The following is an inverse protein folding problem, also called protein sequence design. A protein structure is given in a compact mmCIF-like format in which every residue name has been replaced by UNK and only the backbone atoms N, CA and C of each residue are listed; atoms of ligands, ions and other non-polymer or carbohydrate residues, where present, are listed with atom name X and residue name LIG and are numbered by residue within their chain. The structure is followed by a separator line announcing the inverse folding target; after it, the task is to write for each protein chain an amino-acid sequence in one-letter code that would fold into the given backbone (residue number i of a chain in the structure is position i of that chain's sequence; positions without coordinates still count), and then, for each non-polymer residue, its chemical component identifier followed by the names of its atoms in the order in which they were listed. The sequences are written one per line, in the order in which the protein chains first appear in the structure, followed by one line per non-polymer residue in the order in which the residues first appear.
data_IF_696833996697
#
_entry.id   IF_696833996697
#
_cell.length_a   1.000
_cell.length_b   1.000
_cell.length_c   1.000
_cell.angle_alpha   90.00
_cell.angle_beta   90.00
_cell.angle_gamma   90.00
#
_symmetry.space_group_name_H-M   'P 1'
#
loop_
_entity.id
_entity.type
_entity.pdbx_description
1 polymer ?
#
# COMPACT_ATOMS: atom_id res chain seq x y z
N UNK A 1 -0.10 -25.84 10.49
CA UNK A 1 -0.26 -25.44 10.48
C UNK A 1 -0.44 -24.56 9.94
N UNK A 2 -0.30 -24.98 10.19
CA UNK A 2 -0.41 -24.23 10.00
C UNK A 2 -0.58 -23.60 9.55
N UNK A 3 -0.66 -23.36 8.13
CA UNK A 3 -0.27 -22.57 8.22
C UNK A 3 0.00 -21.47 8.62
N UNK A 4 -0.47 -21.99 9.01
CA UNK A 4 0.20 -21.04 10.01
C UNK A 4 0.75 -19.69 9.54
N UNK A 5 0.64 -18.86 10.68
CA UNK A 5 1.59 -17.68 10.03
C UNK A 5 1.21 -17.22 9.42
N UNK A 6 0.26 -17.64 8.04
CA UNK A 6 -0.32 -16.49 7.26
C UNK A 6 -2.02 -16.24 7.33
N UNK A 7 -1.92 -15.16 8.47
CA UNK A 7 -3.20 -14.51 8.62
C UNK A 7 -3.28 -13.06 8.14
N UNK A 8 -4.28 -13.18 7.23
CA UNK A 8 -4.88 -11.67 6.64
C UNK A 8 -5.58 -11.44 7.21
N UNK A 9 -5.52 -9.98 8.37
CA UNK A 9 -7.08 -9.77 8.30
C UNK A 9 -7.91 -8.85 7.72
N UNK A 10 -9.39 -9.33 7.77
CA UNK A 10 -9.75 -8.04 6.84
C UNK A 10 -9.64 -6.06 7.26
N UNK A 11 -9.78 -5.71 6.61
CA UNK A 11 -10.05 -4.11 6.84
C UNK A 11 -11.22 -3.78 5.94
N UNK A 12 -11.99 -3.29 7.02
CA UNK A 12 -12.93 -2.35 6.43
C UNK A 12 -12.87 -0.96 6.72
N UNK A 13 -12.45 -0.16 5.72
CA UNK A 13 -12.03 1.06 5.04
C UNK A 13 -13.45 1.99 4.92
N UNK A 14 -13.85 1.88 4.11
CA UNK A 14 -15.00 2.21 3.23
C UNK A 14 -15.82 1.66 2.90
N UNK A 15 -17.31 2.10 2.53
CA UNK A 15 -18.42 0.75 1.43
C UNK A 15 -17.35 0.61 0.11
N UNK A 16 -16.75 1.74 -0.33
CA UNK A 16 -15.82 1.36 -2.12
C UNK A 16 -14.68 1.44 -1.87
N UNK A 17 -14.16 1.14 -0.68
CA UNK A 17 -11.94 0.75 -0.02
C UNK A 17 -12.35 0.02 0.93
N UNK A 18 -11.77 -1.58 0.31
CA UNK A 18 -11.57 -2.79 1.38
C UNK A 18 -10.52 -3.29 0.77
N UNK A 19 -9.78 -4.52 2.32
CA UNK A 19 -8.69 -5.16 2.15
C UNK A 19 -8.56 -5.92 2.71
N UNK A 20 -7.38 -6.42 2.98
CA UNK A 20 -6.39 -7.50 3.94
C UNK A 20 -5.50 -7.17 4.28
N UNK A 21 -4.88 -7.49 5.82
CA UNK A 21 -3.69 -6.97 6.15
C UNK A 21 -3.23 -8.04 6.67
N UNK A 22 -1.91 -8.51 6.51
CA UNK A 22 -0.79 -9.19 6.67
C UNK A 22 0.37 -8.99 7.19
N UNK A 23 0.53 -9.53 7.89
CA UNK A 23 2.06 -9.04 9.30
C UNK A 23 3.02 -9.79 9.02
N UNK A 24 4.29 -9.53 8.93
CA UNK A 24 5.52 -10.54 8.92
C UNK A 24 6.57 -9.78 9.97
N UNK A 25 7.21 -10.72 10.28
CA UNK A 25 9.04 -9.57 10.75
C UNK A 25 9.11 -8.40 10.63
N UNK A 26 9.06 -8.59 9.30
CA UNK A 26 9.99 -6.98 8.96
C UNK A 26 9.29 -6.63 7.66
N UNK A 27 7.81 -6.72 7.69
CA UNK A 27 7.23 -6.26 6.50
C UNK A 27 5.42 -6.38 7.12
N UNK A 28 4.76 -5.29 6.32
CA UNK A 28 3.23 -5.22 6.23
C UNK A 28 2.84 -5.45 5.25
N UNK A 29 1.87 -6.34 4.24
CA UNK A 29 1.32 -6.10 3.19
C UNK A 29 -0.06 -6.16 3.61
N UNK A 30 -0.77 -4.70 2.55
CA UNK A 30 -1.98 -4.75 2.77
C UNK A 30 -2.41 -4.73 1.45
N UNK A 31 -3.67 -5.29 0.95
CA UNK A 31 -4.26 -5.84 -0.30
C UNK A 31 -5.11 -5.45 -0.23
N UNK A 32 -5.50 -3.98 -1.09
CA UNK A 32 -6.77 -3.17 -1.40
C UNK A 32 -7.90 -3.74 -2.53
N UNK A 33 -8.69 -3.41 -2.56
CA UNK A 33 -9.73 -3.54 -3.47
C UNK A 33 -11.08 -2.36 -3.42
N UNK A 34 -11.23 -2.11 -4.77
CA UNK A 34 -12.03 -0.88 -4.91
C UNK A 34 -11.46 0.13 -5.35
N UNK A 35 -11.75 1.36 -4.92
CA UNK A 35 -11.41 2.97 -5.18
C UNK A 35 -10.75 3.52 -3.94
N UNK A 36 -9.76 4.05 -4.44
CA UNK A 36 -8.56 5.30 -3.98
C UNK A 36 -9.04 6.57 -4.36
N UNK A 37 -10.39 7.17 -3.56
CA UNK A 37 -10.55 8.79 -4.25
C UNK A 37 -10.12 9.68 -2.69
N UNK A 38 -11.40 10.51 -3.29
CA UNK A 38 -11.19 11.95 -2.42
C UNK A 38 -12.43 10.89 -1.03
N UNK A 39 -13.32 10.44 -1.45
CA UNK A 39 -14.11 9.33 -0.02
C UNK A 39 -13.39 9.03 0.39
N UNK A 40 -12.83 7.64 0.02
CA UNK A 40 -12.22 6.85 0.73
C UNK A 40 -10.64 7.30 1.53
N UNK A 41 -10.23 8.06 1.11
CA UNK A 41 -8.67 8.43 1.36
C UNK A 41 -8.69 8.92 2.95
N UNK A 42 -9.71 10.09 3.15
CA UNK A 42 -9.33 10.28 4.80
C UNK A 42 -9.17 8.85 5.79
N UNK A 43 -10.15 8.30 5.31
CA UNK A 43 -9.97 6.02 5.93
C UNK A 43 -8.69 5.91 5.64
N UNK A 44 -8.42 5.65 4.53
CA UNK A 44 -6.78 5.16 4.09
C UNK A 44 -6.09 5.54 4.76
N UNK A 45 -5.33 6.77 4.79
CA UNK A 45 -4.55 7.67 5.66
C UNK A 45 -4.63 7.48 7.37
N UNK A 46 -5.71 7.28 8.00
CA UNK A 46 -6.05 7.19 9.34
C UNK A 46 -5.85 5.59 9.54
N UNK A 47 -6.17 4.78 8.93
CA UNK A 47 -6.08 3.69 9.25
C UNK A 47 -4.66 2.62 8.72
N UNK A 48 -4.15 3.01 7.48
CA UNK A 48 -2.73 2.21 6.92
C UNK A 48 -1.44 3.08 7.89
N UNK A 49 -2.12 4.61 7.80
CA UNK A 49 -1.00 5.53 8.62
C UNK A 49 -0.33 5.06 10.38
N UNK A 50 -1.68 4.19 10.65
CA UNK A 50 -1.39 4.06 12.14
C UNK A 50 -1.03 3.09 12.79
N UNK A 51 -1.14 1.68 11.17
CA UNK A 51 -0.55 0.51 10.99
C UNK A 51 1.23 0.35 10.89
N UNK A 52 1.38 1.75 9.73
CA UNK A 52 2.42 2.30 9.40
C UNK A 52 3.28 2.47 10.45
N UNK A 53 2.88 2.91 11.64
CA UNK A 53 3.65 3.74 13.09
C UNK A 53 3.71 2.65 13.78
N UNK A 54 3.01 1.70 14.50
CA UNK A 54 2.63 0.62 15.07
C UNK A 54 3.29 -1.05 14.95
N UNK A 55 3.56 -1.47 13.19
CA UNK A 55 4.04 -2.69 12.89
C UNK A 55 5.43 -2.20 12.20
N UNK A 56 5.80 -3.42 11.37
CA UNK A 56 7.07 -2.93 11.07
C UNK A 56 6.98 -2.23 10.18
N UNK A 57 7.82 -1.20 9.86
CA UNK A 57 8.02 0.34 8.65
C UNK A 57 8.62 -0.64 7.40
N UNK A 58 8.58 -1.93 6.79
CA UNK A 58 8.17 -1.79 5.43
C UNK A 58 6.88 -2.62 5.26
N UNK A 59 6.53 -1.21 3.78
CA UNK A 59 5.19 -1.13 4.10
C UNK A 59 5.00 -1.94 2.57
N UNK A 60 4.10 -2.99 2.47
CA UNK A 60 3.88 -3.26 0.39
C UNK A 60 2.42 -2.99 0.43
N UNK A 61 2.24 -2.27 -0.64
CA UNK A 61 0.33 -1.75 -0.79
C UNK A 61 0.09 -2.28 -1.98
N UNK A 62 -0.40 -3.29 -2.21
CA UNK A 62 -1.11 -4.48 -3.27
C UNK A 62 -2.35 -3.56 -3.84
N UNK A 63 -1.77 -2.69 -4.82
CA UNK A 63 -2.87 -2.13 -5.44
C UNK A 63 -3.28 -2.21 -7.05
N UNK A 64 -2.87 -4.08 -7.04
CA UNK A 64 -3.41 -4.85 -8.42
C UNK A 64 -5.31 -4.97 -8.42
N UNK A 65 -5.69 -4.53 -7.46
CA UNK A 65 -7.02 -4.81 -7.75
C UNK A 65 -7.79 -3.49 -7.37
N UNK A 66 -6.88 -2.89 -7.27
CA UNK A 66 -7.37 -1.06 -7.34
C UNK A 66 -7.80 -0.92 -8.45
N UNK A 67 -9.72 0.06 -8.87
CA UNK A 67 -10.14 0.37 -9.69
C UNK A 67 -10.10 1.41 -10.45
N UNK A 68 -9.73 2.39 -9.34
CA UNK A 68 -9.79 3.94 -9.88
C UNK A 68 -8.98 4.86 -8.55
N UNK A 69 -7.72 5.61 -9.17
CA UNK A 69 -7.20 6.44 -8.01
C UNK A 69 -7.11 7.75 -8.77
N UNK A 70 -7.69 8.65 -7.74
CA UNK A 70 -7.86 9.72 -8.15
C UNK A 70 -6.96 10.94 -7.65
N UNK A 71 -6.52 11.93 -7.84
CA UNK A 71 -5.64 13.05 -7.23
C UNK A 71 -5.20 12.83 -5.12
N UNK A 72 -6.94 12.72 -5.13
CA UNK A 72 -7.02 12.71 -3.40
C UNK A 72 -5.81 11.28 -2.66
N UNK A 73 -6.45 10.11 -3.66
CA UNK A 73 -5.23 9.27 -3.40
C UNK A 73 -4.08 8.89 -3.97
N UNK A 74 -3.61 9.44 -4.81
CA UNK A 74 -2.01 9.85 -5.31
C UNK A 74 -1.65 10.73 -3.79
N UNK A 75 -2.27 11.42 -3.57
CA UNK A 75 -1.73 12.39 -2.49
C UNK A 75 -1.55 11.64 -1.16
N UNK A 76 -2.27 11.20 -0.86
CA UNK A 76 -2.27 9.92 0.54
C UNK A 76 -1.45 8.87 0.22
N UNK A 77 -0.94 8.29 -1.03
CA UNK A 77 -0.31 7.19 -1.19
C UNK A 77 1.66 7.96 -1.50
N UNK A 78 1.73 9.13 -1.58
CA UNK A 78 2.89 9.99 -0.90
C UNK A 78 3.08 10.14 -0.02
N UNK A 79 2.16 10.85 0.78
CA UNK A 79 2.12 10.81 2.49
C UNK A 79 2.82 9.69 2.95
N UNK A 80 1.96 8.11 2.71
CA UNK A 80 2.44 7.15 3.08
C UNK A 80 4.25 6.77 2.74
N UNK A 81 4.06 7.03 1.96
CA UNK A 81 5.64 7.13 1.67
C UNK A 81 6.36 7.91 2.52
N UNK A 82 6.28 9.24 2.44
CA UNK A 82 7.13 9.52 3.24
C UNK A 82 6.84 9.60 5.20
N UNK A 83 6.11 9.08 5.68
CA UNK A 83 5.83 8.53 6.19
C UNK A 83 6.62 7.21 7.02
N UNK A 84 6.50 6.36 5.71
CA UNK A 84 7.29 5.25 6.13
C UNK A 84 8.95 5.30 6.06
N UNK A 85 9.07 6.19 5.22
CA UNK A 85 10.70 6.64 5.13
C UNK A 85 11.12 7.23 6.29
N UNK A 86 10.45 8.18 7.15
CA UNK A 86 10.72 8.75 8.30
C UNK A 86 10.41 7.81 9.43
N UNK A 87 10.17 6.69 9.52
CA UNK A 87 9.99 5.86 10.45
C UNK A 87 11.70 4.74 10.00
N UNK A 88 12.28 4.78 9.41
CA UNK A 88 13.61 4.38 8.98
C UNK A 88 13.20 3.28 7.91
N UNK A 89 11.83 3.47 6.94
CA UNK A 89 11.71 2.18 6.29
C UNK A 89 11.09 2.42 4.86
N UNK A 90 10.56 1.68 4.13
CA UNK A 90 9.86 2.14 3.07
C UNK A 90 8.86 1.90 2.46
N UNK A 91 8.17 2.17 1.42
CA UNK A 91 7.04 1.48 0.90
C UNK A 91 6.90 1.23 -0.34
N UNK A 92 6.41 0.15 -1.01
CA UNK A 92 6.64 0.00 -2.00
C UNK A 92 4.39 -0.40 -2.97
N UNK A 93 4.48 -0.42 -3.90
CA UNK A 93 3.51 0.26 -4.05
C UNK A 93 3.58 -1.37 -5.55
N UNK A 94 2.55 -2.64 -5.08
CA UNK A 94 2.06 -3.39 -6.46
C UNK A 94 1.07 -2.65 -7.53
N UNK A 95 1.33 -2.40 -8.59
CA UNK A 95 0.45 -1.82 -9.15
C UNK A 95 -0.22 -2.37 -10.65
N UNK A 96 -1.08 -1.62 -11.29
CA UNK A 96 -1.49 -2.54 -12.12
C UNK A 96 -1.88 -1.51 -13.68
N UNK A 97 -1.86 -1.42 -14.69
CA UNK A 97 -1.61 -0.65 -15.47
C UNK A 97 -2.25 0.79 -15.47
N UNK A 98 -3.26 0.71 -14.81
CA UNK A 98 -4.32 1.68 -14.65
C UNK A 98 -3.43 2.84 -14.26
N UNK A 99 -3.33 2.14 -12.51
CA UNK A 99 -2.41 2.89 -11.23
C UNK A 99 -1.13 3.38 -12.12
N UNK A 100 -0.61 2.69 -12.62
CA UNK A 100 0.53 3.08 -13.06
C UNK A 100 0.39 4.08 -14.26
N UNK A 101 -0.46 4.48 -15.13
CA UNK A 101 -0.78 5.26 -15.86
C UNK A 101 -1.41 7.04 -15.25
N UNK A 102 -2.08 6.63 -14.60
CA UNK A 102 -2.23 7.90 -13.18
C UNK A 102 -1.08 8.35 -12.68
N UNK A 103 -0.35 7.36 -12.12
CA UNK A 103 1.21 8.05 -11.30
C UNK A 103 1.91 8.88 -12.51
N UNK A 104 2.23 8.13 -13.66
CA UNK A 104 2.64 9.15 -14.58
C UNK A 104 2.28 10.06 -15.40
N UNK A 105 1.33 9.86 -15.26
CA UNK A 105 0.40 11.37 -15.75
C UNK A 105 1.04 12.32 -14.95
N UNK A 106 0.84 12.18 -13.90
CA UNK A 106 1.23 13.40 -12.55
C UNK A 106 2.17 13.83 -12.32
N UNK A 107 3.62 12.44 -13.00
CA UNK A 107 4.96 12.81 -12.32
C UNK A 107 5.13 11.95 -11.11
N UNK A 108 4.64 11.24 -11.04
CA UNK A 108 4.73 10.80 -9.30
C UNK A 108 5.83 9.28 -9.27
N UNK A 109 6.03 9.27 -9.99
CA UNK A 109 6.77 7.54 -10.17
C UNK A 109 8.33 7.57 -9.89
N UNK A 110 8.50 8.97 -9.38
CA UNK A 110 9.91 8.86 -8.91
C UNK A 110 9.58 9.04 -7.25
N UNK A 111 8.36 9.23 -6.48
CA UNK A 111 8.37 9.27 -5.69
C UNK A 111 7.45 8.03 -4.78
N UNK A 112 6.94 7.55 -5.37
CA UNK A 112 6.44 5.99 -5.38
C UNK A 112 7.23 5.16 -6.13
N UNK A 113 7.62 3.95 -5.47
CA UNK A 113 7.83 2.63 -5.56
C UNK A 113 7.08 1.76 -6.12
N UNK A 114 7.07 1.49 -7.26
CA UNK A 114 6.30 0.68 -8.10
C UNK A 114 6.39 -0.67 -8.70
N UNK A 115 5.81 -1.58 -8.06
CA UNK A 115 6.76 -2.93 -8.31
C UNK A 115 5.23 -3.64 -9.30
N UNK A 116 5.52 -4.46 -10.15
CA UNK A 116 5.02 -5.55 -10.98
C UNK A 116 4.04 -6.68 -10.57
N UNK A 117 4.69 -6.87 -8.77
CA UNK A 117 4.12 -8.13 -8.01
C UNK A 117 4.52 -8.09 -7.22
N UNK A 118 3.35 -8.72 -6.24
CA UNK A 118 4.09 -8.84 -4.96
C UNK A 118 5.53 -9.38 -4.54
N UNK A 119 5.83 -10.63 -5.44
CA UNK A 119 6.83 -11.56 -5.22
C UNK A 119 8.06 -10.27 -5.69
N UNK A 120 8.27 -9.60 -6.76
CA UNK A 120 9.12 -8.06 -7.00
C UNK A 120 9.64 -6.90 -5.32
N UNK A 121 8.14 -7.00 -4.76
CA UNK A 121 8.18 -6.07 -4.02
C UNK A 121 9.24 -7.06 -2.66
N UNK A 122 9.07 -8.22 -2.58
CA UNK A 122 9.12 -8.57 -1.21
C UNK A 122 10.82 -8.99 -1.73
N UNK A 123 11.27 -9.05 -3.22
CA UNK A 123 12.35 -9.45 -3.25
C UNK A 123 13.30 -8.34 -2.98
N UNK A 124 12.85 -7.14 -3.06
CA UNK A 124 13.20 -5.56 -2.95
C UNK A 124 13.55 -5.55 -1.12
N UNK A 125 12.84 -6.10 -0.41
CA UNK A 125 12.86 -6.18 0.72
C UNK A 125 14.02 -7.00 1.26
N UNK A 126 14.25 -8.17 0.71
CA UNK A 126 15.06 -9.29 0.82
C UNK A 126 16.50 -8.82 0.68
N UNK A 127 16.79 -8.34 -0.28
CA UNK A 127 17.76 -7.72 -0.63
C UNK A 127 18.50 -6.49 0.08
N UNK A 128 17.86 -5.93 0.67
CA UNK A 128 18.14 -4.43 1.81
C UNK A 128 18.58 -5.08 2.99
#
# INVERSE_FOLDING_TARGET
MHKEGIIADPLNLTVSLRGTREVRDNYQLFRLTGLLDAFSEPTFRKVIGKFTEEGPNQIILDLSQIDFVDSSGLGALVQLAKQAQSAGGTSQIVTNARVTQTVKLVRLEQFLSLRPTVEAALENIKSA
#
